data_IF_711807986532
#
_entry.id   IF_711807986532
#
_cell.length_a   1.000
_cell.length_b   1.000
_cell.length_c   1.000
_cell.angle_alpha   90.00
_cell.angle_beta   90.00
_cell.angle_gamma   90.00
#
_symmetry.space_group_name_H-M   'P 1'
#
loop_
_entity.id
_entity.type
_entity.pdbx_description
1 polymer ?
#
# COMPACT_ATOMS: atom_id res chain seq x y z
N UNK A 1 -0.71 -16.54 -5.90
CA UNK A 1 -0.96 -14.91 -7.25
C UNK A 1 0.24 -14.05 -7.34
N UNK A 2 0.73 -14.18 -7.85
CA UNK A 2 1.91 -13.09 -8.15
C UNK A 2 1.69 -12.05 -9.22
N UNK A 3 0.90 -10.67 -8.85
CA UNK A 3 1.13 -9.84 -9.85
C UNK A 3 2.11 -9.57 -9.93
N UNK A 4 2.21 -9.60 -11.59
CA UNK A 4 3.09 -9.56 -12.36
C UNK A 4 3.94 -7.99 -12.00
N UNK A 5 4.52 -8.19 -11.01
CA UNK A 5 5.35 -6.23 -11.13
C UNK A 5 6.21 -6.16 -12.23
N UNK A 6 7.28 -7.25 -12.76
CA UNK A 6 7.32 -7.37 -13.93
C UNK A 6 6.93 -6.73 -14.88
N UNK A 7 5.74 -6.66 -15.50
CA UNK A 7 5.60 -5.74 -16.65
C UNK A 7 5.28 -4.09 -16.04
N UNK A 8 5.20 -3.74 -14.96
CA UNK A 8 5.22 -2.75 -14.62
C UNK A 8 6.85 -1.91 -14.98
N UNK A 9 7.81 -2.61 -14.23
CA UNK A 9 9.19 -2.25 -15.02
C UNK A 9 9.96 -1.98 -15.88
N UNK A 10 8.85 -2.57 -17.00
CA UNK A 10 9.18 -2.22 -18.42
C UNK A 10 8.80 -0.63 -18.70
N UNK A 11 8.08 -0.58 -18.11
CA UNK A 11 7.59 1.05 -18.10
C UNK A 11 8.62 2.86 -17.56
N UNK A 12 8.89 1.94 -17.09
CA UNK A 12 10.60 3.37 -16.03
C UNK A 12 11.80 2.90 -16.53
N UNK A 13 12.98 4.03 -15.82
CA UNK A 13 13.79 3.82 -16.58
C UNK A 13 14.64 2.77 -15.78
N UNK A 14 15.39 1.87 -16.51
CA UNK A 14 16.62 0.80 -16.00
C UNK A 14 17.10 1.35 -14.50
N UNK A 15 17.81 2.36 -14.01
CA UNK A 15 18.10 2.91 -13.19
C UNK A 15 16.99 3.12 -11.68
N UNK A 16 15.46 2.92 -12.54
CA UNK A 16 14.35 3.09 -11.34
C UNK A 16 13.74 1.86 -11.39
N UNK A 17 14.31 0.77 -10.66
CA UNK A 17 13.71 -0.49 -10.44
C UNK A 17 12.48 -0.21 -9.43
N UNK A 18 11.70 -0.46 -9.74
CA UNK A 18 10.39 -0.02 -8.88
C UNK A 18 10.02 -1.65 -7.93
N UNK A 19 10.88 -1.84 -7.04
CA UNK A 19 10.75 -2.94 -6.05
C UNK A 19 9.40 -3.03 -5.22
N UNK A 20 8.47 -3.21 -5.15
CA UNK A 20 6.81 -3.60 -4.52
C UNK A 20 7.28 -5.38 -3.74
N UNK A 21 7.00 -4.91 -2.31
CA UNK A 21 7.29 -6.00 -1.65
C UNK A 21 5.56 -6.44 -1.20
N UNK A 22 5.12 -7.60 -1.96
CA UNK A 22 4.19 -8.09 -1.42
C UNK A 22 3.60 -8.96 0.32
N UNK A 23 3.22 -8.98 1.03
CA UNK A 23 3.04 -9.65 1.68
C UNK A 23 1.62 -10.54 1.56
N UNK A 24 1.23 -11.31 2.01
CA UNK A 24 -0.22 -12.14 1.71
C UNK A 24 -0.61 -12.31 3.89
N UNK A 25 -2.10 -11.94 3.34
CA UNK A 25 -2.12 -12.18 4.56
C UNK A 25 -2.46 -13.75 5.54
N UNK A 26 -1.71 -13.66 6.80
CA UNK A 26 -0.84 -15.01 6.77
C UNK A 26 -2.31 -15.59 8.10
N UNK A 27 -3.07 -14.58 8.88
CA UNK A 27 -3.73 -14.63 10.22
C UNK A 27 -4.20 -12.82 10.76
N UNK A 28 -5.48 -13.38 11.05
CA UNK A 28 -6.47 -11.91 12.24
C UNK A 28 -6.22 -12.59 13.55
N UNK A 29 -6.29 -12.09 14.43
CA UNK A 29 -6.43 -12.27 16.00
C UNK A 29 -6.80 -10.36 16.35
N UNK A 30 -8.54 -11.08 16.60
CA UNK A 30 -8.90 -9.38 16.95
C UNK A 30 -8.52 -8.42 15.92
N UNK A 31 -8.29 -7.17 16.63
CA UNK A 31 -7.65 -6.24 16.01
C UNK A 31 -6.17 -6.01 15.19
N UNK A 32 -5.97 -7.63 15.51
CA UNK A 32 -4.15 -7.46 15.00
C UNK A 32 -4.35 -7.89 13.20
N UNK A 33 -3.42 -7.80 12.42
CA UNK A 33 -3.61 -8.33 11.30
C UNK A 33 -2.02 -9.31 11.13
N UNK A 34 -1.72 -9.98 10.21
CA UNK A 34 -0.23 -10.68 9.98
C UNK A 34 -0.18 -10.85 8.83
N UNK A 35 1.14 -10.30 7.97
CA UNK A 35 0.85 -10.85 6.70
C UNK A 35 2.04 -10.69 6.77
N UNK A 36 2.24 -11.86 5.48
CA UNK A 36 3.82 -12.54 5.13
C UNK A 36 4.31 -12.92 4.45
N UNK A 37 5.31 -13.49 3.72
CA UNK A 37 6.28 -13.69 3.01
C UNK A 37 7.47 -14.46 3.67
N UNK A 38 7.95 -15.55 2.16
CA UNK A 38 8.77 -16.23 3.12
C UNK A 38 10.15 -16.08 3.61
N UNK A 39 10.35 -14.92 4.31
CA UNK A 39 11.77 -15.02 4.75
C UNK A 39 10.90 -13.39 5.71
N UNK A 40 9.87 -12.84 5.77
CA UNK A 40 9.38 -11.64 6.69
C UNK A 40 7.73 -12.07 6.92
N UNK A 41 7.53 -10.96 7.79
CA UNK A 41 6.66 -10.98 8.38
C UNK A 41 6.01 -9.33 8.87
N UNK A 42 4.55 -8.89 8.53
CA UNK A 42 4.23 -7.27 8.84
C UNK A 42 3.39 -7.78 9.81
N UNK A 43 3.01 -7.03 10.88
CA UNK A 43 2.17 -7.17 12.17
C UNK A 43 2.13 -5.63 11.80
N UNK A 44 0.38 -5.38 11.42
CA UNK A 44 -0.81 -4.51 11.61
C UNK A 44 -1.62 -4.70 13.09
N UNK A 45 -1.61 -3.96 13.74
CA UNK A 45 -2.06 -3.24 14.89
C UNK A 45 -3.23 -2.41 14.86
N UNK A 46 -4.54 -2.55 14.64
CA UNK A 46 -5.80 -1.87 14.54
C UNK A 46 -6.33 -1.05 15.90
N UNK A 47 -5.69 0.01 16.04
CA UNK A 47 -5.85 0.34 17.17
C UNK A 47 -6.76 1.84 16.79
N UNK A 48 -7.89 2.19 17.69
CA UNK A 48 -9.26 3.44 16.72
C UNK A 48 -8.41 4.48 15.79
N UNK A 49 -7.75 5.23 16.62
CA UNK A 49 -6.65 6.52 16.56
C UNK A 49 -5.34 6.22 16.12
N UNK A 50 -4.70 5.06 16.10
CA UNK A 50 -3.02 4.82 16.48
C UNK A 50 -2.95 3.73 15.50
N UNK A 51 -3.32 3.16 14.32
CA UNK A 51 -2.79 2.13 13.75
C UNK A 51 -1.52 2.33 13.51
N UNK A 52 -0.94 0.97 13.84
CA UNK A 52 0.60 0.75 14.18
C UNK A 52 1.25 -0.49 13.13
N UNK A 53 2.18 -0.25 12.54
CA UNK A 53 2.62 -1.55 11.88
C UNK A 53 4.11 -2.20 11.94
N UNK A 54 4.83 -3.43 12.15
CA UNK A 54 5.98 -3.53 12.44
C UNK A 54 6.82 -3.82 11.19
N UNK A 55 7.38 -4.34 10.79
CA UNK A 55 7.95 -5.40 10.08
C UNK A 55 9.35 -6.35 11.03
N UNK A 56 8.71 -7.30 10.98
CA UNK A 56 9.80 -8.55 11.22
C UNK A 56 10.71 -9.12 10.10
N UNK A 57 11.82 -9.16 10.02
CA UNK A 57 12.59 -9.47 9.06
C UNK A 57 14.33 -10.25 9.91
N UNK A 58 14.63 -11.12 9.59
CA UNK A 58 15.81 -11.68 9.87
C UNK A 58 16.33 -11.44 11.15
N UNK A 59 15.39 -11.52 11.90
CA UNK A 59 15.15 -11.89 13.93
C UNK A 59 15.20 -9.86 14.17
N UNK A 60 15.25 -8.88 13.09
CA UNK A 60 14.94 -7.28 13.58
C UNK A 60 13.24 -7.29 13.35
N UNK A 61 13.52 -6.51 14.47
CA UNK A 61 12.03 -5.54 14.16
C UNK A 61 11.99 -4.57 13.92
N UNK A 62 11.61 -3.82 12.86
CA UNK A 62 11.29 -2.01 12.66
C UNK A 62 9.77 -1.63 12.71
N UNK A 63 9.66 -0.64 12.89
CA UNK A 63 8.19 -0.26 12.90
C UNK A 63 8.23 0.52 12.02
N UNK A 64 6.77 0.52 11.40
CA UNK A 64 6.63 1.46 9.89
C UNK A 64 6.02 2.71 9.90
N UNK A 65 6.23 3.47 9.10
CA UNK A 65 5.54 4.50 8.76
C UNK A 65 4.84 4.72 7.76
N UNK A 66 3.92 5.95 7.49
CA UNK A 66 3.25 6.00 6.48
C UNK A 66 2.22 4.78 6.43
N UNK A 67 1.47 4.61 6.87
CA UNK A 67 0.54 3.24 6.56
C UNK A 67 -0.45 3.93 6.68
N UNK A 68 -1.36 3.59 5.52
CA UNK A 68 -2.32 3.81 4.29
C UNK A 68 -3.53 2.34 4.36
N UNK A 69 -4.45 2.27 4.95
CA UNK A 69 -5.58 1.47 5.37
C UNK A 69 -6.23 1.47 4.55
N UNK A 70 -6.90 0.55 3.28
CA UNK A 70 -7.87 0.26 2.30
C UNK A 70 -9.16 0.02 3.34
N UNK A 71 -10.03 0.99 2.79
CA UNK A 71 -11.70 1.28 3.41
C UNK A 71 -11.96 1.10 1.99
N UNK A 72 -12.59 0.15 2.29
CA UNK A 72 -13.80 -0.42 0.91
C UNK A 72 -15.19 0.20 0.76
N UNK A 73 -14.90 0.73 -0.38
CA UNK A 73 -15.96 1.96 -0.74
C UNK A 73 -15.97 3.27 0.16
N UNK A 74 -14.79 3.69 0.67
CA UNK A 74 -14.67 4.53 1.19
C UNK A 74 -13.36 5.32 0.93
N UNK A 75 -12.75 6.46 1.46
CA UNK A 75 -11.48 7.32 1.34
C UNK A 75 -10.48 6.00 2.58
N UNK A 76 -9.32 6.28 1.49
CA UNK A 76 -8.24 5.48 2.64
C UNK A 76 -7.37 6.14 3.67
N UNK A 77 -7.44 5.21 4.77
CA UNK A 77 -6.73 6.36 5.93
C UNK A 77 -6.11 6.04 6.07
N UNK A 78 -5.55 7.30 6.43
CA UNK A 78 -3.86 7.85 6.52
C UNK A 78 -3.33 7.47 7.99
N UNK A 79 -2.34 7.01 8.64
CA UNK A 79 -1.58 7.14 10.14
C UNK A 79 -0.55 6.89 10.01
N UNK A 80 0.49 7.95 10.55
CA UNK A 80 1.57 8.43 10.49
C UNK A 80 2.50 8.17 12.23
N UNK A 81 2.85 6.92 12.12
CA UNK A 81 3.66 6.55 13.37
C UNK A 81 4.98 6.27 13.40
N UNK A 82 5.61 5.40 12.64
CA UNK A 82 6.99 5.31 12.25
C UNK A 82 7.81 6.29 11.79
N UNK A 83 9.35 6.20 11.22
CA UNK A 83 10.37 7.12 10.58
C UNK A 83 10.48 5.54 9.08
N UNK A 84 10.14 5.61 8.28
CA UNK A 84 10.37 4.76 7.38
C UNK A 84 10.44 5.63 5.59
N UNK A 85 11.24 5.06 5.13
CA UNK A 85 11.41 5.35 3.64
C UNK A 85 10.28 4.22 3.18
N UNK A 86 9.02 3.47 3.46
CA UNK A 86 8.23 3.16 2.85
C UNK A 86 6.91 3.30 3.37
N UNK A 87 5.86 3.69 1.80
CA UNK A 87 4.90 3.55 2.37
C UNK A 87 4.33 2.33 2.72
N UNK A 88 3.27 2.05 3.37
CA UNK A 88 2.52 0.55 4.05
C UNK A 88 1.33 0.66 3.48
N UNK A 89 0.70 -0.07 2.62
CA UNK A 89 -0.40 0.24 1.75
C UNK A 89 -1.37 -1.29 2.11
N UNK A 90 -2.41 -1.45 3.79
CA UNK A 90 -2.89 -2.59 4.13
C UNK A 90 -4.07 -2.37 3.53
N UNK A 91 -3.74 -3.41 2.66
CA UNK A 91 -5.39 -4.39 2.43
C UNK A 91 -6.03 -5.59 2.68
N UNK A 92 -7.64 -5.53 2.46
CA UNK A 92 -7.84 -6.78 3.61
C UNK A 92 -7.35 -8.03 3.37
N UNK A 93 -6.62 -8.28 2.34
CA UNK A 93 -6.07 -9.60 1.88
C UNK A 93 -4.18 -9.43 1.40
N UNK A 94 -4.15 -8.32 1.38
CA UNK A 94 -2.23 -8.35 1.02
C UNK A 94 -2.05 -6.97 2.07
N UNK A 95 -0.41 -6.65 2.24
CA UNK A 95 0.24 -5.60 2.46
C UNK A 95 1.00 -5.50 1.66
N UNK A 96 1.47 -4.07 1.22
CA UNK A 96 2.34 -3.88 0.33
C UNK A 96 3.14 -2.51 1.04
N UNK A 97 4.50 -2.95 0.61
CA UNK A 97 5.65 -2.30 0.83
C UNK A 97 6.21 -1.42 0.06
N UNK A 98 5.94 0.17 -0.25
CA UNK A 98 6.28 0.56 -1.37
C UNK A 98 7.31 1.68 -1.36
N UNK A 99 8.35 1.67 -2.00
CA UNK A 99 8.95 2.65 -1.63
C UNK A 99 8.47 4.15 -1.84
N UNK A 100 8.88 5.21 -0.57
CA UNK A 100 8.57 6.22 -0.49
C UNK A 100 9.04 7.62 -1.70
N UNK A 101 10.21 6.90 -2.47
CA UNK A 101 10.05 8.01 -4.08
C UNK A 101 8.74 7.36 -5.23
N UNK A 102 8.25 6.45 -4.75
CA UNK A 102 6.99 6.68 -5.76
C UNK A 102 6.03 7.14 -5.22
N UNK A 103 5.88 7.45 -4.67
CA UNK A 103 5.01 8.29 -3.91
C UNK A 103 3.71 9.27 -4.74
N UNK A 104 4.76 9.97 -5.63
CA UNK A 104 4.41 10.99 -6.89
C UNK A 104 4.21 9.81 -7.72
N UNK A 105 3.86 8.94 -8.15
CA UNK A 105 3.83 8.15 -9.57
C UNK A 105 2.64 7.81 -9.64
N UNK A 106 1.95 8.05 -10.77
CA UNK A 106 0.44 8.33 -11.06
C UNK A 106 -0.42 6.83 -10.61
N UNK A 107 0.35 5.41 -10.69
CA UNK A 107 -0.32 4.79 -10.01
C UNK A 107 -0.15 4.58 -8.37
N UNK A 108 1.03 4.85 -7.70
CA UNK A 108 0.84 5.15 -6.19
C UNK A 108 -0.13 6.24 -5.83
N UNK A 109 -0.42 7.72 -6.50
CA UNK A 109 -1.84 8.58 -6.20
C UNK A 109 -2.37 8.21 -6.76
N UNK A 110 -2.99 7.06 -7.95
CA UNK A 110 -4.02 6.72 -7.90
C UNK A 110 -4.99 5.25 -7.19
N UNK A 111 -3.44 4.44 -6.80
CA UNK A 111 -4.02 3.08 -6.31
C UNK A 111 -4.16 3.47 -4.96
N UNK A 112 -3.21 4.25 -3.81
CA UNK A 112 -3.42 4.10 -2.43
C UNK A 112 -3.61 5.42 -2.13
N UNK A 113 -2.99 6.53 -2.79
CA UNK A 113 -3.80 7.75 -2.23
C UNK A 113 -4.93 8.52 -2.79
N UNK A 114 -5.57 7.68 -3.38
CA UNK A 114 -6.54 7.91 -4.79
C UNK A 114 -6.99 9.28 -4.71
N UNK A 115 -5.65 10.22 -5.18
CA UNK A 115 -5.49 11.76 -5.34
C UNK A 115 -5.15 11.64 -6.65
N UNK A 116 -5.87 12.74 -7.44
CA UNK A 116 -5.28 12.84 -8.83
C UNK A 116 -6.52 14.44 -9.38
N UNK A 117 -6.03 15.16 -9.92
CA UNK A 117 -6.99 16.20 -10.57
C UNK A 117 -7.66 16.18 -11.81
N UNK A 118 -6.89 14.83 -12.72
CA UNK A 118 -7.25 14.35 -13.71
C UNK A 118 -8.05 13.24 -13.50
N UNK A 119 -7.70 12.61 -12.92
CA UNK A 119 -8.75 10.82 -12.97
C UNK A 119 -9.47 10.95 -11.50
N UNK A 120 -10.64 10.79 -11.71
CA UNK A 120 -12.19 10.60 -10.84
C UNK A 120 -12.31 9.45 -10.11
N UNK A 121 -12.12 8.60 -8.91
CA UNK A 121 -12.18 7.17 -9.03
C UNK A 121 -14.14 6.97 -9.27
N UNK A 122 -14.64 6.21 -9.72
CA UNK A 122 -16.19 5.90 -10.10
C UNK A 122 -16.75 4.43 -9.62
N UNK A 123 -15.38 3.59 -9.02
CA UNK A 123 -16.00 2.56 -9.06
C UNK A 123 -14.81 1.80 -8.31
N UNK A 124 -15.14 1.66 -7.23
CA UNK A 124 -14.03 0.28 -6.12
C UNK A 124 -14.98 -0.86 -6.04
N UNK A 125 -14.15 -2.10 -6.15
CA UNK A 125 -14.43 -3.36 -4.96
C UNK A 125 -13.60 -3.83 -3.84
N UNK A 126 -12.49 -3.21 -3.50
CA UNK A 126 -11.46 -3.70 -3.01
C UNK A 126 -10.67 -4.66 -3.90
N UNK A 127 -10.59 -4.51 -4.86
CA UNK A 127 -9.98 -5.54 -5.97
C UNK A 127 -9.46 -4.60 -7.69
N UNK A 128 -10.39 -3.81 -7.74
CA UNK A 128 -10.08 -3.45 -8.82
C UNK A 128 -11.04 -1.84 -8.54
N UNK A 129 -10.23 -0.96 -8.67
CA UNK A 129 -10.13 0.60 -8.84
C UNK A 129 -10.18 1.45 -10.64
N UNK A 130 -11.58 1.96 -10.66
CA UNK A 130 -12.21 2.28 -12.06
C UNK A 130 -11.98 3.91 -12.06
N UNK A 131 -11.16 4.40 -12.81
CA UNK A 131 -10.61 5.95 -12.87
C UNK A 131 -11.78 6.72 -13.99
N UNK A 132 -12.65 7.54 -14.35
CA UNK A 132 -12.90 8.35 -15.13
C UNK A 132 -12.20 9.39 -15.72
N UNK A 133 -11.70 9.89 -16.42
CA UNK A 133 -10.56 11.22 -16.92
C UNK A 133 -11.82 12.24 -16.58
N UNK A 134 -11.19 13.31 -15.95
CA UNK A 134 -12.04 14.39 -16.04
C UNK A 134 -11.27 15.58 -17.22
N UNK A 135 -12.08 15.58 -18.04
CA UNK A 135 -11.65 17.17 -18.86
C UNK A 135 -11.89 18.47 -18.60
N UNK A 136 -11.96 18.38 -16.69
CA UNK A 136 -12.23 19.88 -16.77
C UNK A 136 -11.02 20.70 -16.69
N UNK A 137 -11.21 21.17 -18.31
CA UNK A 137 -9.85 22.47 -18.55
C UNK A 137 -10.56 23.57 -17.11
N UNK A 138 -9.34 23.90 -16.41
CA UNK A 138 -9.21 24.84 -15.30
C UNK A 138 -8.08 25.64 -16.10
#
# INVERSE_FOLDING_TARGET
>A
MLFKLEGLNRYYPPDKKIEIYIFTLEGALGDTRIYSTANAKIIVRFEGNSTKASLLYGGIKKDLGNIIVEVPSGQNAIYNYGQDEYITYVTPYACFLIPSTLKDTMLVKLLVFEQSEKYVLVYDNGYVKVYKISNEQH
#
